data_IF_803694899160
#
_entry.id   IF_803694899160
#
_cell.length_a   1.000
_cell.length_b   1.000
_cell.length_c   1.000
_cell.angle_alpha   90.00
_cell.angle_beta   90.00
_cell.angle_gamma   90.00
#
_symmetry.space_group_name_H-M   'P 1'
#
loop_
_entity.id
_entity.type
_entity.pdbx_description
1 polymer ?
#
# COMPACT_ATOMS: atom_id res chain seq x y z
N UNK A 1 13.38 -19.32 -21.60
CA UNK A 1 13.95 -18.52 -20.70
C UNK A 1 12.65 -17.78 -20.31
N UNK A 2 12.37 -17.95 -18.49
CA UNK A 2 10.82 -17.45 -18.55
C UNK A 2 11.18 -16.02 -17.93
N UNK A 3 10.12 -15.02 -18.80
CA UNK A 3 10.43 -13.82 -18.33
C UNK A 3 9.51 -13.41 -16.93
N UNK A 4 10.37 -12.48 -16.98
CA UNK A 4 9.49 -11.76 -15.20
C UNK A 4 8.63 -10.74 -15.82
N UNK A 5 8.00 -9.54 -15.03
CA UNK A 5 7.21 -8.68 -15.66
C UNK A 5 6.03 -8.51 -14.56
N UNK A 6 6.08 -6.98 -14.99
CA UNK A 6 4.61 -6.59 -14.40
C UNK A 6 3.93 -6.72 -15.22
N UNK A 7 2.46 -6.97 -14.63
CA UNK A 7 1.65 -7.21 -15.90
C UNK A 7 0.20 -6.78 -15.65
N UNK A 8 0.23 -5.89 -14.43
CA UNK A 8 -1.09 -5.11 -13.69
C UNK A 8 -0.39 -4.47 -12.74
N UNK A 9 -1.15 -2.78 -12.56
CA UNK A 9 -1.03 -1.92 -11.57
C UNK A 9 -2.24 -1.52 -10.90
N UNK A 10 -2.35 -1.31 -9.76
CA UNK A 10 -3.45 -0.65 -8.73
C UNK A 10 -2.73 0.08 -7.81
N UNK A 11 -3.55 1.30 -7.56
CA UNK A 11 -3.85 2.25 -6.94
C UNK A 11 -4.71 2.68 -6.15
N UNK A 12 -4.70 2.84 -4.29
CA UNK A 12 -5.97 3.83 -4.22
C UNK A 12 -5.05 4.29 -2.89
N UNK A 13 -5.80 5.57 -2.78
CA UNK A 13 -5.52 6.42 -1.66
C UNK A 13 -7.19 6.59 -1.24
N UNK A 14 -6.83 7.47 0.33
CA UNK A 14 -7.85 7.99 0.96
C UNK A 14 -8.35 9.22 0.34
N UNK A 15 -10.53 9.47 0.56
CA UNK A 15 -10.85 10.35 0.10
C UNK A 15 -9.80 11.98 0.48
N UNK A 16 -9.78 11.57 1.76
CA UNK A 16 -9.40 12.66 2.46
C UNK A 16 -8.11 14.14 1.87
N UNK A 17 -7.79 14.87 1.39
CA UNK A 17 -6.98 15.64 1.28
C UNK A 17 -6.53 16.69 2.36
N UNK A 18 -5.22 16.76 2.45
CA UNK A 18 -5.14 17.71 3.52
C UNK A 18 -3.83 18.26 3.11
N UNK A 19 -3.66 20.13 3.51
CA UNK A 19 -2.93 20.67 2.39
C UNK A 19 -1.45 21.28 3.52
N UNK A 20 -0.74 21.38 2.65
CA UNK A 20 0.95 21.77 3.83
C UNK A 20 0.09 23.04 5.09
N UNK A 21 -0.61 23.90 4.67
CA UNK A 21 -1.41 25.07 5.26
C UNK A 21 -2.49 24.53 6.56
N UNK A 22 -2.74 23.34 6.42
CA UNK A 22 -3.43 22.25 6.94
C UNK A 22 -2.52 21.98 8.17
N UNK A 23 -1.68 20.89 7.48
CA UNK A 23 -0.96 20.75 8.37
C UNK A 23 -0.01 21.08 9.21
N UNK A 24 0.47 22.60 9.06
CA UNK A 24 1.25 23.34 9.49
C UNK A 24 0.50 24.18 11.09
N UNK A 25 -0.70 23.96 10.86
CA UNK A 25 -1.72 24.07 12.25
C UNK A 25 -1.46 23.28 13.32
N UNK A 26 -1.21 21.71 12.98
CA UNK A 26 -1.04 20.91 14.12
C UNK A 26 0.49 20.52 14.24
N UNK A 27 1.45 21.00 13.50
CA UNK A 27 2.92 20.89 13.73
C UNK A 27 3.74 21.91 13.34
N UNK A 28 4.80 22.30 13.82
CA UNK A 28 5.80 23.19 13.23
C UNK A 28 6.24 23.50 12.43
N UNK A 29 5.90 23.73 11.11
CA UNK A 29 6.45 23.78 9.54
C UNK A 29 5.95 24.59 9.04
N UNK A 30 6.25 25.11 7.55
CA UNK A 30 5.59 25.77 6.51
C UNK A 30 5.60 24.51 5.13
N UNK A 31 4.66 25.55 4.69
CA UNK A 31 4.14 25.14 2.86
C UNK A 31 5.34 25.49 2.19
N UNK A 32 6.30 26.46 2.12
CA UNK A 32 7.44 26.55 1.63
C UNK A 32 8.54 25.95 2.40
N UNK A 33 8.68 25.23 3.54
CA UNK A 33 9.66 24.19 3.84
C UNK A 33 9.25 23.08 3.22
N UNK A 34 8.07 22.48 3.28
CA UNK A 34 7.57 21.45 2.68
C UNK A 34 7.70 21.26 1.31
N UNK A 35 7.48 22.25 0.60
CA UNK A 35 7.63 22.04 -1.02
C UNK A 35 9.54 22.30 -1.23
N UNK A 36 9.52 22.77 -0.52
CA UNK A 36 11.19 23.21 -1.21
C UNK A 36 11.83 21.79 -0.55
N UNK A 37 11.59 21.20 0.36
CA UNK A 37 12.09 19.73 0.89
C UNK A 37 12.06 18.46 -0.01
N UNK A 38 10.38 18.51 -0.32
CA UNK A 38 9.81 17.41 -0.80
C UNK A 38 8.92 17.29 -1.93
N UNK A 39 8.76 18.85 -2.24
CA UNK A 39 8.10 19.02 -3.83
C UNK A 39 6.33 18.30 -3.29
N UNK A 40 5.86 18.25 -1.87
CA UNK A 40 4.82 17.79 -1.90
C UNK A 40 3.91 19.21 -1.63
N UNK A 41 2.79 19.18 -2.04
CA UNK A 41 1.97 20.38 -1.61
C UNK A 41 0.47 20.03 -0.54
N UNK A 42 0.38 18.46 -0.47
CA UNK A 42 -1.11 17.76 0.35
C UNK A 42 -0.59 16.20 -0.13
N UNK A 43 -1.21 15.81 0.99
CA UNK A 43 -0.96 14.25 1.39
C UNK A 43 -2.43 13.65 1.82
N UNK A 44 -2.66 12.49 1.27
CA UNK A 44 -3.75 11.94 1.82
C UNK A 44 -3.77 11.27 3.34
N UNK A 45 -4.91 11.40 3.89
CA UNK A 45 -5.36 11.10 5.29
C UNK A 45 -6.58 10.14 5.34
N UNK A 46 -6.06 8.60 6.32
CA UNK A 46 -6.88 7.82 6.34
C UNK A 46 -8.06 8.07 7.21
N UNK A 47 -9.10 7.93 7.39
CA UNK A 47 -10.51 8.20 8.64
C UNK A 47 -9.43 6.97 9.64
N UNK A 48 -9.90 7.13 10.86
CA UNK A 48 -9.64 6.37 12.36
C UNK A 48 -10.16 4.87 12.16
N UNK A 49 -10.85 4.37 11.17
CA UNK A 49 -11.48 3.11 11.29
C UNK A 49 -11.18 2.83 9.78
N UNK A 50 -9.80 3.20 9.34
CA UNK A 50 -9.73 2.50 7.89
C UNK A 50 -7.92 2.01 8.12
N UNK A 51 -7.77 0.84 7.80
CA UNK A 51 -6.16 0.42 8.01
C UNK A 51 -5.89 0.48 7.17
N UNK A 52 -4.57 -0.51 7.30
CA UNK A 52 -3.23 -0.69 6.05
C UNK A 52 -3.87 -1.62 5.31
N UNK A 53 -4.86 -2.71 5.94
CA UNK A 53 -5.13 -3.59 4.88
C UNK A 53 -6.32 -3.34 3.94
N UNK A 54 -7.52 -2.50 4.59
CA UNK A 54 -8.03 -1.65 3.70
C UNK A 54 -7.60 -1.01 2.51
N UNK A 55 -6.92 0.09 2.74
CA UNK A 55 -5.94 0.19 1.78
C UNK A 55 -5.69 -0.53 0.42
N UNK A 56 -4.74 -1.03 1.08
CA UNK A 56 -4.32 -2.45 0.22
C UNK A 56 -5.14 -3.23 -0.48
N UNK A 57 -6.03 -3.83 -0.20
CA UNK A 57 -7.01 -4.41 -0.62
C UNK A 57 -7.74 -3.80 -2.16
N UNK A 58 -8.08 -2.74 -1.14
CA UNK A 58 -8.64 -2.06 -2.57
C UNK A 58 -7.87 -1.50 -4.31
N UNK A 59 -6.21 -1.46 -3.57
CA UNK A 59 -5.11 -1.57 -4.65
C UNK A 59 -5.27 -2.39 -5.20
N UNK A 60 -5.23 -3.98 -4.49
CA UNK A 60 -5.01 -5.11 -5.23
C UNK A 60 -6.28 -5.43 -6.12
N UNK A 61 -7.20 -5.07 -6.01
CA UNK A 61 -8.74 -5.19 -6.86
C UNK A 61 -8.42 -4.29 -7.40
N UNK A 62 -7.99 -3.35 -8.19
CA UNK A 62 -7.58 -2.50 -9.22
C UNK A 62 -6.58 -3.10 -9.71
N UNK A 63 -5.17 -3.75 -9.29
CA UNK A 63 -4.14 -3.83 -9.90
C UNK A 63 -5.01 -5.17 -10.48
N UNK A 64 -5.93 -5.92 -9.85
CA UNK A 64 -5.99 -7.82 -10.57
C UNK A 64 -6.88 -7.14 -12.33
N UNK A 65 -7.79 -6.32 -11.47
CA UNK A 65 -8.84 -5.30 -12.95
C UNK A 65 -7.72 -5.22 -13.80
N UNK A 66 -7.00 -4.81 -13.83
CA UNK A 66 -5.57 -4.16 -14.48
C UNK A 66 -5.22 -5.33 -15.29
N UNK A 67 -4.72 -6.10 -14.90
CA UNK A 67 -4.00 -7.92 -15.59
C UNK A 67 -5.24 -8.55 -15.70
N UNK A 68 -6.77 -8.12 -15.55
CA UNK A 68 -7.30 -9.29 -16.21
C UNK A 68 -7.61 -10.29 -15.38
N UNK A 69 -6.90 -10.35 -14.20
CA UNK A 69 -7.03 -11.75 -13.57
C UNK A 69 -8.00 -11.61 -12.18
N UNK A 70 -8.29 -12.78 -11.84
CA UNK A 70 -8.93 -13.14 -10.40
C UNK A 70 -7.79 -13.23 -8.85
N UNK A 71 -8.84 -13.20 -7.92
CA UNK A 71 -7.61 -13.54 -6.65
C UNK A 71 -7.00 -14.61 -6.72
N UNK A 72 -8.21 -16.26 -7.33
CA UNK A 72 -7.60 -17.31 -7.33
C UNK A 72 -6.42 -17.37 -7.97
N UNK A 73 -5.98 -16.57 -8.95
CA UNK A 73 -5.06 -16.82 -9.63
C UNK A 73 -3.39 -16.24 -8.98
N UNK A 74 -3.75 -16.05 -7.61
CA UNK A 74 -2.29 -15.55 -7.01
C UNK A 74 -2.14 -16.12 -6.24
N UNK A 75 -0.27 -16.62 -6.44
CA UNK A 75 0.14 -17.96 -5.64
C UNK A 75 0.94 -17.10 -4.63
N UNK A 76 1.78 -15.75 -4.26
CA UNK A 76 2.02 -14.95 -3.37
C UNK A 76 1.68 -13.52 -3.34
N UNK A 77 1.29 -13.01 -2.18
CA UNK A 77 0.41 -12.37 -1.89
C UNK A 77 1.87 -11.58 -0.87
N UNK A 78 2.87 -10.32 -1.03
CA UNK A 78 3.62 -9.53 -0.53
C UNK A 78 3.30 -8.30 -0.37
N UNK A 79 2.96 -8.11 1.30
CA UNK A 79 3.12 -6.94 1.56
C UNK A 79 3.98 -5.71 2.29
N UNK A 80 4.34 -4.59 1.49
CA UNK A 80 5.67 -4.08 1.88
C UNK A 80 5.05 -2.88 2.85
N UNK A 81 4.86 -3.11 4.49
CA UNK A 81 3.90 -1.91 5.21
C UNK A 81 5.32 -1.99 6.16
N UNK A 82 5.38 -0.62 7.27
CA UNK A 82 5.66 -0.29 8.65
C UNK A 82 4.83 0.21 9.22
N UNK A 83 3.53 0.04 8.84
CA UNK A 83 2.03 0.07 9.84
C UNK A 83 1.38 -0.85 9.44
N UNK A 84 1.84 -2.07 10.16
CA UNK A 84 0.74 -2.87 9.91
C UNK A 84 -0.51 -3.09 10.78
N UNK A 85 -1.73 -3.62 10.41
CA UNK A 85 -2.70 -3.62 11.16
C UNK A 85 -2.77 -3.62 13.42
N UNK A 86 -2.08 -4.95 12.44
CA UNK A 86 -1.74 -5.40 14.26
C UNK A 86 -0.07 -5.92 14.14
N UNK A 87 0.47 -5.94 15.58
CA UNK A 87 1.32 -6.51 16.05
C UNK A 87 2.41 -7.79 15.42
N UNK A 88 1.27 -8.91 15.71
CA UNK A 88 1.93 -9.51 15.70
C UNK A 88 1.15 -10.78 14.59
N UNK A 89 0.08 -10.28 13.86
CA UNK A 89 -0.62 -11.17 12.75
C UNK A 89 0.09 -10.32 11.46
N UNK A 90 0.47 -10.93 10.49
CA UNK A 90 0.68 -10.77 8.98
C UNK A 90 -0.34 -9.88 8.52
N UNK A 91 -0.18 -8.57 7.96
CA UNK A 91 -1.47 -7.30 7.44
C UNK A 91 -1.59 -8.39 5.97
N UNK A 92 -0.43 -8.76 5.58
CA UNK A 92 -0.57 -9.54 4.35
C UNK A 92 -1.90 -10.70 4.39
N UNK A 93 -1.73 -10.97 5.12
CA UNK A 93 -2.58 -12.56 5.82
C UNK A 93 -3.88 -11.95 6.05
N UNK A 94 -4.28 -10.83 6.51
CA UNK A 94 -5.67 -10.09 6.53
C UNK A 94 -5.98 -9.30 5.09
N UNK A 95 -5.33 -9.06 4.59
CA UNK A 95 -5.31 -8.65 2.98
C UNK A 95 -5.73 -10.09 2.01
N UNK A 96 -5.09 -10.74 2.09
CA UNK A 96 -5.37 -12.37 1.43
C UNK A 96 -6.76 -12.43 1.87
N UNK A 97 -6.90 -12.63 3.16
CA UNK A 97 -8.57 -13.30 3.42
C UNK A 97 -9.31 -12.04 2.78
N UNK A 98 -9.47 -10.56 3.03
CA UNK A 98 -10.09 -9.95 1.93
C UNK A 98 -10.34 -9.49 0.56
N UNK A 99 -9.44 -10.25 0.43
CA UNK A 99 -9.47 -10.74 -1.33
C UNK A 99 -9.94 -11.83 -1.62
N UNK A 100 -9.88 -13.01 -0.66
CA UNK A 100 -10.47 -13.97 -1.11
C UNK A 100 -9.28 -15.05 -2.11
N UNK A 101 -7.79 -15.09 -1.87
CA UNK A 101 -7.22 -15.36 -1.96
C UNK A 101 -6.76 -16.86 -1.11
N UNK A 102 -7.74 -17.72 -1.96
CA UNK A 102 -7.77 -18.85 -0.38
C UNK A 102 -5.82 -19.76 -0.33
N UNK A 103 -5.64 -19.52 -1.51
CA UNK A 103 -4.58 -20.70 -1.62
C UNK A 103 -3.38 -20.10 -2.03
N UNK A 104 -3.34 -18.86 -1.96
CA UNK A 104 -1.81 -17.97 -1.70
C UNK A 104 -1.05 -18.13 -0.57
N UNK A 105 0.39 -17.91 -0.60
CA UNK A 105 1.17 -17.34 0.58
C UNK A 105 1.51 -16.13 0.51
N UNK A 106 1.08 -15.26 2.23
CA UNK A 106 1.35 -14.30 2.25
C UNK A 106 2.01 -14.35 3.40
N UNK A 107 2.85 -13.11 3.34
CA UNK A 107 3.57 -12.09 4.25
C UNK A 107 4.05 -10.69 4.37
N UNK A 108 4.53 -10.08 5.48
CA UNK A 108 4.62 -8.77 5.06
C UNK A 108 6.18 -8.76 5.31
N UNK A 109 6.81 -7.34 4.63
CA UNK A 109 8.40 -7.15 4.64
C UNK A 109 8.03 -5.72 5.15
N UNK A 110 9.29 -5.29 6.44
CA UNK A 110 9.09 -4.47 7.26
C UNK A 110 10.65 -3.87 6.65
N UNK A 111 10.83 -3.16 5.22
CA UNK A 111 12.06 -2.40 5.86
C UNK A 111 11.73 -0.97 4.90
N UNK A 112 10.93 -0.12 5.80
CA UNK A 112 10.67 1.40 5.25
C UNK A 112 10.37 1.26 2.99
N UNK A 113 11.26 2.44 2.99
CA UNK A 113 11.02 2.75 1.20
C UNK A 113 11.84 1.52 0.64
N UNK A 114 12.87 1.03 1.05
CA UNK A 114 13.30 -0.31 0.58
C UNK A 114 12.42 -1.69 0.01
N UNK A 115 11.20 -1.54 1.00
CA UNK A 115 9.99 -2.64 1.08
C UNK A 115 9.53 -2.97 -0.46
N UNK A 116 9.63 -1.86 -1.33
CA UNK A 116 9.27 -1.71 -2.57
C UNK A 116 10.11 -2.57 -3.49
N UNK A 117 11.10 -1.97 -3.55
CA UNK A 117 12.15 -2.61 -4.20
C UNK A 117 12.65 -4.75 -3.71
N UNK A 118 12.15 -5.11 -2.39
CA UNK A 118 12.69 -6.19 -1.75
C UNK A 118 11.32 -6.89 -2.25
N UNK A 119 10.36 -6.34 -1.83
CA UNK A 119 9.34 -7.21 -2.88
C UNK A 119 8.99 -7.81 -3.91
N UNK A 120 9.55 -6.85 -5.20
CA UNK A 120 9.71 -7.20 -6.53
C UNK A 120 10.97 -8.35 -6.37
N UNK A 121 12.03 -8.58 -5.72
CA UNK A 121 13.01 -9.61 -5.99
C UNK A 121 12.26 -10.44 -5.93
N UNK A 122 11.19 -10.90 -4.90
CA UNK A 122 10.83 -12.36 -4.82
C UNK A 122 10.17 -13.12 -5.83
N UNK A 123 9.67 -11.97 -6.92
CA UNK A 123 8.87 -12.56 -8.61
C UNK A 123 10.06 -13.66 -9.02
#
# INVERSE_FOLDING_TARGET
MTYVGIIGLGSHVPPHEMSNQDWAKIVETSDEWITTKTGMKKRRIADADTNTSDLAVEACKRALDDAGLVASDIDLLILATSSPDVPLSSTAGIVQHKLGCVDCGAFDINAVCAGWVLSLIHI
#
